data_IF_964106801013
#
_entry.id   IF_964106801013
#
_cell.length_a   1.000
_cell.length_b   1.000
_cell.length_c   1.000
_cell.angle_alpha   90.00
_cell.angle_beta   90.00
_cell.angle_gamma   90.00
#
_symmetry.space_group_name_H-M   'P 1'
#
loop_
_entity.id
_entity.type
_entity.pdbx_description
1 polymer ?
#
# COMPACT_ATOMS: atom_id res chain seq x y z
N UNK A 1 19.65 3.53 41.38
CA UNK A 1 19.64 3.43 39.09
C UNK A 1 18.06 3.56 38.93
N UNK A 2 18.05 4.69 38.77
CA UNK A 2 16.58 4.53 37.39
C UNK A 2 16.58 3.46 36.97
N UNK A 3 15.13 2.57 36.82
CA UNK A 3 14.64 1.75 35.91
C UNK A 3 14.86 2.61 34.68
N UNK A 4 15.25 2.34 33.67
CA UNK A 4 15.52 3.12 32.18
C UNK A 4 14.45 2.89 31.75
N UNK A 5 14.01 4.26 31.25
CA UNK A 5 12.88 4.53 30.44
C UNK A 5 13.51 3.62 29.05
N UNK A 6 12.89 2.76 28.75
CA UNK A 6 13.11 1.38 27.48
C UNK A 6 12.49 2.00 26.82
N UNK A 7 12.93 2.85 25.57
CA UNK A 7 12.69 3.24 24.49
C UNK A 7 11.52 2.43 23.79
N UNK A 8 9.78 2.68 23.88
CA UNK A 8 9.07 2.31 23.08
C UNK A 8 8.86 2.39 21.79
N UNK A 9 9.33 1.20 21.30
CA UNK A 9 9.94 0.72 20.12
C UNK A 9 8.19 1.01 19.04
N UNK A 10 8.45 1.43 17.52
CA UNK A 10 7.45 1.86 17.42
C UNK A 10 7.40 1.15 15.82
N UNK A 11 5.66 0.27 15.39
CA UNK A 11 5.65 -0.62 14.44
C UNK A 11 5.00 -0.67 13.82
N UNK A 12 5.45 -0.39 12.29
CA UNK A 12 5.18 0.13 10.79
C UNK A 12 4.44 -0.59 10.02
N UNK A 13 3.57 -1.28 9.58
CA UNK A 13 3.45 -2.03 8.39
C UNK A 13 3.10 -0.94 6.91
N UNK A 14 3.70 -1.24 5.88
CA UNK A 14 3.44 -0.31 4.89
C UNK A 14 2.95 -1.40 3.73
N UNK A 15 2.35 -1.00 2.51
CA UNK A 15 1.51 -1.95 1.40
C UNK A 15 1.42 -0.40 0.11
N UNK A 16 2.50 -1.11 -0.54
CA UNK A 16 2.51 0.23 -2.30
C UNK A 16 1.03 -0.39 -2.56
N UNK A 17 0.85 0.51 -3.85
CA UNK A 17 -0.30 0.67 -4.51
C UNK A 17 0.27 0.10 -5.86
N UNK A 18 -0.45 -1.06 -6.49
CA UNK A 18 -0.40 -1.83 -7.73
C UNK A 18 -1.70 -2.38 -8.63
N UNK A 19 -2.84 -2.22 -8.29
CA UNK A 19 -3.90 -2.85 -8.64
C UNK A 19 -4.16 -4.27 -8.32
N UNK A 20 -4.83 -5.17 -9.26
CA UNK A 20 -4.37 -6.61 -9.15
C UNK A 20 -3.26 -7.20 -8.73
N UNK A 21 -2.09 -6.74 -8.50
CA UNK A 21 -0.75 -7.11 -8.49
C UNK A 21 -0.87 -6.92 -6.94
N UNK A 22 -1.77 -6.69 -6.28
CA UNK A 22 -1.92 -6.47 -4.18
C UNK A 22 -2.28 -8.18 -3.98
N UNK A 23 -2.24 -8.93 -5.24
CA UNK A 23 -2.04 -10.86 -4.82
C UNK A 23 -0.98 -10.91 -4.03
N UNK A 24 -0.14 -9.89 -4.85
CA UNK A 24 2.17 -10.35 -4.40
C UNK A 24 1.52 -9.90 -3.12
N UNK A 25 1.55 -8.89 -2.62
CA UNK A 25 1.87 -8.28 -1.09
C UNK A 25 0.54 -9.45 -0.33
N UNK A 26 -0.59 -9.91 -0.45
CA UNK A 26 -1.65 -10.38 0.27
C UNK A 26 -1.50 -11.73 0.85
N UNK A 27 -0.36 -12.35 -0.49
CA UNK A 27 0.64 -13.88 -0.20
C UNK A 27 1.84 -13.72 1.11
N UNK A 28 2.50 -12.39 0.66
CA UNK A 28 3.51 -11.84 1.82
C UNK A 28 2.67 -11.78 3.17
N UNK A 29 1.73 -11.33 3.66
CA UNK A 29 0.54 -10.76 4.70
C UNK A 29 0.03 -11.98 5.34
N UNK A 30 -0.17 -12.94 4.19
CA UNK A 30 -0.84 -14.16 4.62
C UNK A 30 0.43 -15.15 5.48
N UNK A 31 1.67 -15.31 5.03
CA UNK A 31 2.73 -15.58 5.27
C UNK A 31 2.95 -15.35 7.16
N UNK A 32 2.93 -13.73 7.16
CA UNK A 32 3.32 -13.11 8.32
C UNK A 32 2.50 -13.48 9.36
N UNK A 33 1.11 -13.24 8.96
CA UNK A 33 -0.34 -13.33 10.03
C UNK A 33 0.26 -14.42 10.77
N UNK A 34 0.54 -15.89 9.60
CA UNK A 34 1.14 -17.66 9.79
C UNK A 34 1.75 -17.78 10.89
N UNK A 35 2.86 -16.79 10.81
CA UNK A 35 4.25 -16.81 11.81
C UNK A 35 3.71 -16.38 13.01
N UNK A 36 3.33 -14.97 12.91
CA UNK A 36 2.35 -14.05 14.75
C UNK A 36 1.86 -15.84 14.87
N UNK A 37 0.98 -16.23 14.52
CA UNK A 37 -0.20 -17.25 14.71
C UNK A 37 0.49 -18.14 15.64
N UNK A 38 1.83 -18.95 14.82
CA UNK A 38 2.72 -19.97 15.78
C UNK A 38 3.45 -19.09 16.79
N UNK A 39 3.63 -18.30 17.28
CA UNK A 39 4.14 -17.76 18.16
C UNK A 39 3.35 -17.52 19.49
N UNK A 40 1.86 -16.97 19.05
CA UNK A 40 1.07 -16.29 19.76
C UNK A 40 -0.85 -16.72 19.62
N UNK A 41 -0.99 -18.10 19.21
CA UNK A 41 -2.25 -18.60 18.86
C UNK A 41 -2.83 -18.38 17.67
N UNK A 42 -3.88 -18.98 17.19
CA UNK A 42 -4.41 -18.71 16.01
C UNK A 42 -5.23 -17.74 15.74
N UNK A 43 -5.32 -17.23 16.78
CA UNK A 43 -6.19 -16.05 16.87
C UNK A 43 -5.32 -14.97 16.45
N UNK A 44 -3.64 -14.67 16.57
CA UNK A 44 -3.33 -13.64 16.52
C UNK A 44 -3.82 -13.17 14.56
N UNK A 45 -4.04 -11.56 14.80
CA UNK A 45 -4.27 -10.73 13.35
C UNK A 45 -3.26 -10.11 13.23
N UNK A 46 -2.53 -9.55 11.95
CA UNK A 46 -1.55 -8.40 12.13
C UNK A 46 -2.15 -7.18 12.95
N UNK A 47 -3.07 -7.00 12.56
CA UNK A 47 -3.58 -5.49 13.48
C UNK A 47 -3.23 -5.53 15.01
N UNK A 48 -2.88 -6.74 15.45
CA UNK A 48 -2.89 -7.02 16.91
C UNK A 48 -0.82 -6.16 17.49
N UNK A 49 -0.22 -6.23 16.23
CA UNK A 49 1.60 -6.18 15.80
C UNK A 49 1.58 -5.18 15.60
N UNK A 50 1.10 -4.10 15.00
CA UNK A 50 1.48 -2.81 14.31
C UNK A 50 1.06 -1.76 14.88
N UNK A 51 1.92 -0.59 15.20
CA UNK A 51 1.05 0.59 16.16
C UNK A 51 0.45 1.58 14.64
N UNK A 52 0.65 1.19 13.40
CA UNK A 52 0.08 1.77 12.35
C UNK A 52 0.24 0.81 11.29
N UNK A 53 -0.02 0.83 10.08
CA UNK A 53 -0.63 0.17 8.93
C UNK A 53 -1.08 1.02 8.19
N UNK A 54 0.04 1.04 7.09
CA UNK A 54 -0.27 2.18 5.91
C UNK A 54 -0.06 1.55 5.01
N UNK A 55 -1.55 2.01 3.61
CA UNK A 55 -1.33 1.64 2.03
C UNK A 55 -1.84 2.25 1.08
N UNK A 56 -1.40 2.70 0.11
CA UNK A 56 -1.84 3.48 -0.77
C UNK A 56 -2.51 2.12 -1.99
N UNK A 57 -3.58 3.03 -2.29
CA UNK A 57 -4.54 2.40 -3.80
C UNK A 57 -5.01 0.75 -3.06
N UNK A 58 -4.57 -0.35 -4.06
CA UNK A 58 -4.44 -1.28 -3.38
C UNK A 58 -4.11 -1.64 -1.88
N UNK A 59 -2.96 -1.25 -2.01
CA UNK A 59 -2.80 -1.40 -0.12
C UNK A 59 -2.84 -0.80 0.88
N UNK A 60 -4.00 0.57 0.33
CA UNK A 60 -5.18 1.08 1.09
C UNK A 60 -6.26 0.00 1.41
N UNK A 61 -6.41 -0.11 0.29
CA UNK A 61 -7.78 -1.85 0.31
C UNK A 61 -7.45 -2.86 1.25
N UNK A 62 -6.12 -3.26 1.35
CA UNK A 62 -5.61 -4.37 2.25
C UNK A 62 -5.54 -3.63 3.51
N UNK A 63 -4.89 -2.36 3.38
CA UNK A 63 -4.92 -1.73 5.41
C UNK A 63 -6.41 -1.86 5.42
N UNK A 64 -7.50 -1.51 5.16
CA UNK A 64 -8.67 -1.40 5.74
C UNK A 64 -9.47 -2.78 6.16
N UNK A 65 -9.24 -3.68 4.88
CA UNK A 65 -9.32 -5.38 5.37
C UNK A 65 -8.54 -5.68 6.24
N UNK A 66 -7.52 -5.51 6.98
CA UNK A 66 -6.54 -5.93 7.92
C UNK A 66 -7.02 -4.93 9.39
N UNK A 67 -7.48 -4.31 9.21
CA UNK A 67 -7.92 -2.69 10.27
C UNK A 67 -9.27 -2.25 10.68
N UNK A 68 -10.13 -2.88 9.89
CA UNK A 68 -11.44 -2.69 10.06
C UNK A 68 -12.11 -3.74 11.08
N UNK A 69 -13.20 -3.09 11.77
CA UNK A 69 -13.73 -4.13 12.48
C UNK A 69 -14.65 -4.87 12.32
N UNK A 70 -14.75 -6.44 11.99
CA UNK A 70 -16.08 -6.90 12.07
C UNK A 70 -17.24 -7.09 13.10
N UNK A 71 -18.67 -7.42 13.60
CA UNK A 71 -18.92 -7.98 14.30
C UNK A 71 -18.52 -7.62 15.23
N UNK A 72 -17.95 -8.65 15.82
CA UNK A 72 -17.01 -9.05 16.79
C UNK A 72 -16.00 -8.54 17.42
N UNK A 73 -15.44 -7.21 16.96
CA UNK A 73 -14.43 -6.30 17.13
C UNK A 73 -13.29 -7.15 16.63
N UNK A 74 -12.89 -8.13 15.47
CA UNK A 74 -11.44 -7.97 14.68
C UNK A 74 -11.40 -8.02 13.62
N UNK A 75 -10.35 -7.80 13.17
CA UNK A 75 -10.04 -7.58 11.44
C UNK A 75 -11.55 -8.57 10.64
N UNK A 76 -11.83 -7.67 9.92
CA UNK A 76 -12.64 -7.75 8.74
C UNK A 76 -12.28 -9.13 7.79
N UNK A 77 -10.72 -9.52 7.73
CA UNK A 77 -10.14 -10.75 6.88
C UNK A 77 -9.04 -11.01 8.03
N UNK A 78 -9.33 -12.08 7.93
CA UNK A 78 -7.33 -12.98 8.11
C UNK A 78 -6.96 -12.66 6.94
N UNK A 79 -5.18 -12.34 7.49
CA UNK A 79 -4.21 -12.37 6.66
C UNK A 79 -4.05 -13.72 5.37
N UNK A 80 -4.99 -14.51 5.39
CA UNK A 80 -4.81 -16.06 4.50
C UNK A 80 -6.08 -15.77 3.92
N UNK A 81 -6.61 -14.69 3.84
CA UNK A 81 -8.13 -14.97 2.76
C UNK A 81 -7.85 -13.79 1.80
N UNK A 82 -6.78 -12.50 2.29
CA UNK A 82 -6.75 -11.69 1.32
C UNK A 82 -6.54 -11.98 0.09
N UNK A 83 -5.79 -12.92 -0.69
CA UNK A 83 -5.27 -12.92 -1.38
C UNK A 83 -6.63 -13.68 -2.38
N UNK A 84 -7.26 -14.83 -2.15
CA UNK A 84 -8.83 -15.08 -2.22
C UNK A 84 -9.51 -13.85 -2.57
N UNK A 85 -9.61 -13.28 -2.01
CA UNK A 85 -10.51 -12.12 -2.09
C UNK A 85 -9.98 -11.46 -3.76
N UNK A 86 -8.54 -10.74 -3.60
CA UNK A 86 -8.20 -11.02 -4.76
C UNK A 86 -8.75 -11.22 -5.95
N UNK A 87 -8.94 -12.62 -6.36
CA UNK A 87 -8.83 -13.87 -6.97
C UNK A 87 -10.14 -13.74 -7.31
N UNK A 88 -11.30 -13.40 -6.21
CA UNK A 88 -12.86 -13.82 -6.68
C UNK A 88 -13.57 -12.44 -7.40
N UNK A 89 -12.83 -11.53 -6.62
CA UNK A 89 -13.49 -9.88 -6.68
C UNK A 89 -12.35 -9.24 -7.94
N UNK A 90 -11.28 -8.89 -7.91
CA UNK A 90 -10.95 -8.55 -9.19
C UNK A 90 -11.36 -8.83 -10.91
N UNK A 91 -11.43 -10.04 -10.65
CA UNK A 91 -12.90 -9.77 -12.19
C UNK A 91 -13.63 -9.11 -12.80
N UNK A 92 -14.46 -9.02 -11.19
CA UNK A 92 -15.86 -8.17 -11.52
C UNK A 92 -15.22 -6.42 -11.14
N UNK A 93 -14.46 -5.78 -10.48
CA UNK A 93 -13.91 -4.62 -10.60
C UNK A 93 -12.84 -4.98 -11.88
N UNK A 94 -12.75 -5.04 -12.50
CA UNK A 94 -11.50 -4.95 -14.14
C UNK A 94 -12.23 -6.10 -14.95
N UNK A 95 -13.80 -5.92 -15.46
CA UNK A 95 -14.09 -6.84 -16.15
C UNK A 95 -13.42 -6.64 -17.65
N UNK A 96 -13.12 -8.11 -17.72
CA UNK A 96 -12.43 -7.44 -19.00
C UNK A 96 -13.54 -8.09 -20.29
N UNK A 97 -13.48 -6.70 -21.06
CA UNK A 97 -14.70 -6.58 -22.33
C UNK A 97 -14.04 -7.69 -23.58
N UNK A 98 -14.95 -9.16 -23.49
CA UNK A 98 -15.10 -9.53 -24.45
C UNK A 98 -14.65 -8.75 -25.80
N UNK A 99 -13.45 -9.31 -26.59
CA UNK A 99 -13.07 -9.15 -28.21
C UNK A 99 -13.76 -8.43 -28.91
N UNK A 100 -15.63 -8.29 -28.58
CA UNK A 100 -16.54 -7.92 -29.19
C UNK A 100 -16.61 -6.49 -29.68
N UNK A 101 -16.35 -5.88 -28.62
CA UNK A 101 -15.80 -4.49 -28.61
C UNK A 101 -14.84 -3.59 -28.87
N UNK A 102 -13.85 -4.51 -28.89
CA UNK A 102 -12.44 -4.05 -29.12
C UNK A 102 -12.00 -3.62 -30.93
N UNK A 103 -13.12 -4.38 -32.22
CA UNK A 103 -13.25 -4.06 -33.32
C UNK A 103 -14.26 -2.14 -33.47
N UNK A 104 -14.77 -2.05 -32.93
CA UNK A 104 -15.58 -1.05 -33.28
C UNK A 104 -15.21 0.28 -32.61
N UNK A 105 -14.26 0.50 -32.43
CA UNK A 105 -13.81 2.04 -31.57
C UNK A 105 -12.52 2.39 -31.18
N UNK A 106 -11.58 1.44 -32.67
CA UNK A 106 -10.13 2.50 -32.46
C UNK A 106 -9.93 4.09 -32.43
N UNK A 107 -9.64 4.48 -31.67
CA UNK A 107 -9.00 5.60 -31.38
C UNK A 107 -9.87 6.89 -30.65
N UNK A 108 -11.16 6.76 -30.56
CA UNK A 108 -12.04 8.06 -30.05
C UNK A 108 -12.48 7.64 -28.56
N UNK A 109 -13.03 6.70 -28.50
CA UNK A 109 -13.73 6.04 -27.23
C UNK A 109 -12.61 5.67 -26.01
N UNK A 110 -11.84 5.38 -26.11
CA UNK A 110 -10.28 5.81 -25.34
C UNK A 110 -10.28 7.06 -24.78
N UNK A 111 -10.44 8.03 -25.01
CA UNK A 111 -10.13 9.35 -24.72
C UNK A 111 -11.69 10.28 -24.15
N UNK A 112 -13.07 9.44 -23.94
CA UNK A 112 -13.77 10.49 -23.25
C UNK A 112 -14.47 9.84 -22.19
N UNK A 113 -13.64 8.56 -21.14
CA UNK A 113 -13.88 8.33 -19.78
C UNK A 113 -12.53 7.71 -19.28
N UNK A 114 -13.16 7.16 -17.96
CA UNK A 114 -12.29 6.53 -17.55
C UNK A 114 -13.02 4.77 -18.05
N UNK A 115 -11.53 3.67 -17.80
CA UNK A 115 -11.92 2.30 -18.33
C UNK A 115 -12.68 1.80 -17.82
N UNK A 116 -12.89 1.56 -16.25
CA UNK A 116 -14.18 1.20 -15.66
C UNK A 116 -14.77 1.86 -14.64
N UNK A 117 -16.03 1.51 -14.60
CA UNK A 117 -16.87 2.43 -13.93
C UNK A 117 -16.84 2.66 -12.61
N UNK A 118 -16.35 1.60 -11.84
CA UNK A 118 -16.27 1.75 -9.79
C UNK A 118 -17.24 1.19 -9.84
N UNK A 119 -18.39 1.15 -10.18
CA UNK A 119 -19.54 0.50 -9.19
C UNK A 119 -19.67 -0.34 -8.60
N UNK A 120 -18.90 -1.49 -9.26
CA UNK A 120 -18.73 -2.78 -8.84
C UNK A 120 -17.52 -2.39 -7.12
N UNK A 121 -16.85 -1.88 -7.41
CA UNK A 121 -15.78 -1.44 -6.10
C UNK A 121 -16.46 -0.93 -5.15
N UNK A 122 -17.12 0.44 -5.48
CA UNK A 122 -17.30 0.94 -4.60
C UNK A 122 -18.40 0.51 -3.87
N UNK A 123 -19.68 -0.71 -4.69
CA UNK A 123 -20.67 -1.13 -3.30
C UNK A 123 -20.30 -2.42 -2.90
N UNK A 124 -18.82 -3.05 -3.14
CA UNK A 124 -18.00 -4.08 -3.06
C UNK A 124 -17.63 -3.20 -1.36
N UNK A 125 -16.90 -2.14 -1.18
CA UNK A 125 -16.53 -1.72 0.17
C UNK A 125 -17.37 -1.39 0.85
N UNK A 126 -18.14 -0.56 0.43
CA UNK A 126 -19.53 0.03 1.50
C UNK A 126 -19.96 -1.28 1.73
N UNK A 127 -20.50 -2.13 0.80
CA UNK A 127 -20.84 -3.46 1.80
C UNK A 127 -20.12 -4.29 2.64
N UNK A 128 -18.85 -3.98 2.65
CA UNK A 128 -18.39 -4.99 3.66
C UNK A 128 -17.79 -4.32 5.26
N UNK A 129 -17.14 -2.65 4.59
CA UNK A 129 -16.91 -1.43 5.54
C UNK A 129 -18.33 -0.90 6.94
N UNK A 130 -19.19 -0.85 5.98
CA UNK A 130 -20.59 -0.05 6.57
C UNK A 130 -20.12 1.30 6.54
N UNK A 131 -20.56 1.97 8.16
CA UNK A 131 -20.30 3.11 8.12
C UNK A 131 -19.19 2.82 9.08
N UNK A 132 -18.09 2.48 8.90
CA UNK A 132 -17.13 2.29 9.69
C UNK A 132 -16.25 3.40 9.54
N UNK A 133 -15.92 4.71 10.04
CA UNK A 133 -15.14 5.34 10.35
C UNK A 133 -13.43 5.30 9.76
N UNK A 134 -12.76 6.29 9.85
CA UNK A 134 -11.10 6.09 10.39
C UNK A 134 -11.05 6.11 12.11
N UNK A 135 -11.68 6.78 12.63
CA UNK A 135 -11.35 6.48 13.97
C UNK A 135 -11.95 5.01 15.03
N UNK A 136 -12.66 4.34 14.01
CA UNK A 136 -13.38 2.75 14.26
C UNK A 136 -11.77 1.40 13.97
N UNK A 137 -10.96 2.02 13.20
CA UNK A 137 -9.71 1.17 12.48
C UNK A 137 -9.27 0.70 14.30
N UNK A 138 -8.99 -0.57 13.92
CA UNK A 138 -8.12 -1.71 15.35
C UNK A 138 -6.83 -0.85 15.49
N UNK A 139 -5.87 -0.36 14.72
CA UNK A 139 -5.32 0.60 14.94
C UNK A 139 -4.72 1.69 13.75
N UNK A 140 -4.41 2.37 14.51
CA UNK A 140 -3.85 3.67 13.26
C UNK A 140 -3.32 3.57 11.96
N UNK A 141 -3.85 3.97 11.64
CA UNK A 141 -4.04 3.89 9.63
C UNK A 141 -3.28 5.30 9.10
N UNK A 142 -2.66 5.30 7.90
CA UNK A 142 -2.32 6.14 7.36
C UNK A 142 -2.39 5.83 5.09
N UNK A 143 -3.27 6.67 5.06
CA UNK A 143 -3.98 6.04 3.75
C UNK A 143 -4.08 7.37 2.74
N UNK A 144 -2.63 7.85 2.31
CA UNK A 144 -2.95 8.85 0.97
C UNK A 144 -3.74 8.50 -0.44
N UNK A 145 -4.58 9.68 -0.13
CA UNK A 145 -4.84 9.99 -1.82
C UNK A 145 -4.44 11.41 -2.39
N UNK A 146 -4.66 11.80 -3.46
CA UNK A 146 -4.60 13.14 -4.14
C UNK A 146 -5.61 14.21 -4.59
N UNK A 147 -5.66 15.43 -3.89
CA UNK A 147 -6.89 16.09 -3.84
C UNK A 147 -6.81 16.85 -5.17
N UNK A 148 -7.48 16.93 -6.70
CA UNK A 148 -7.25 17.34 -7.97
C UNK A 148 -8.02 18.74 -7.75
N UNK A 149 -8.85 19.27 -6.59
CA UNK A 149 -9.24 20.07 -6.56
C UNK A 149 -8.18 21.78 -6.00
N UNK A 150 -7.30 21.02 -4.96
CA UNK A 150 -6.39 21.61 -4.13
C UNK A 150 -4.96 21.46 -4.70
N UNK A 151 -5.17 20.42 -5.94
CA UNK A 151 -3.34 19.96 -6.43
C UNK A 151 -2.28 19.59 -5.48
N UNK A 152 -3.14 19.07 -4.15
CA UNK A 152 -2.34 18.21 -3.11
C UNK A 152 -2.61 16.97 -3.02
N UNK A 153 -1.88 16.61 -1.97
CA UNK A 153 -1.88 15.43 -1.27
C UNK A 153 -2.44 15.31 0.10
N UNK A 154 -3.30 14.22 0.01
CA UNK A 154 -4.67 14.52 1.22
C UNK A 154 -4.34 13.18 1.74
N UNK A 155 -3.56 13.17 3.40
CA UNK A 155 -3.27 12.08 4.11
C UNK A 155 -4.60 11.98 4.89
N UNK A 156 -4.86 10.86 4.84
CA UNK A 156 -5.97 10.34 6.03
C UNK A 156 -5.20 9.56 6.95
N UNK A 157 -5.04 9.97 7.86
CA UNK A 157 -4.63 9.58 9.15
C UNK A 157 -5.30 9.43 10.77
N UNK A 158 -5.01 8.09 11.11
CA UNK A 158 -5.89 8.42 12.57
C UNK A 158 -5.23 9.31 13.91
N UNK A 159 -4.09 9.86 13.01
CA UNK A 159 -3.28 10.63 14.03
C UNK A 159 -3.66 12.37 13.96
N UNK A 160 -4.15 12.18 12.45
CA UNK A 160 -4.67 13.97 12.47
C UNK A 160 -6.05 14.04 12.99
N UNK A 161 -6.76 13.31 13.38
CA UNK A 161 -8.18 13.03 13.73
C UNK A 161 -8.74 14.24 15.23
N UNK A 162 -7.83 14.13 16.01
CA UNK A 162 -7.73 15.47 17.12
C UNK A 162 -7.94 16.88 16.92
N UNK A 163 -6.96 17.21 15.65
CA UNK A 163 -6.88 18.16 15.30
C UNK A 163 -7.63 18.71 14.09
N UNK A 164 -8.08 17.81 12.92
CA UNK A 164 -8.57 17.54 11.80
C UNK A 164 -10.20 16.52 12.01
N UNK A 165 -10.78 16.78 12.76
CA UNK A 165 -12.21 15.81 12.98
C UNK A 165 -13.05 15.72 11.60
N UNK A 166 -12.76 16.58 10.86
CA UNK A 166 -13.33 16.25 9.07
C UNK A 166 -12.50 15.42 8.40
N UNK A 167 -11.33 15.08 8.86
CA UNK A 167 -11.34 14.01 8.06
C UNK A 167 -11.73 12.29 8.57
N UNK A 168 -12.21 12.59 9.72
CA UNK A 168 -13.16 11.27 10.24
C UNK A 168 -13.61 10.78 9.19
N UNK A 169 -13.58 10.48 7.71
CA UNK A 169 -14.44 9.58 6.86
C UNK A 169 -14.64 8.12 7.01
N UNK A 170 -15.71 8.22 5.92
CA UNK A 170 -15.85 6.53 5.91
C UNK A 170 -14.65 5.53 5.24
N UNK A 171 -14.49 4.68 6.26
CA UNK A 171 -13.03 3.71 5.26
C UNK A 171 -13.55 3.36 3.80
N UNK A 172 -14.93 3.03 3.93
CA UNK A 172 -15.15 3.06 2.19
C UNK A 172 -14.84 4.24 1.29
N UNK A 173 -15.25 5.38 1.64
CA UNK A 173 -14.65 6.94 0.77
C UNK A 173 -13.15 6.87 0.62
N UNK A 174 -12.73 6.87 1.63
CA UNK A 174 -10.96 6.77 2.21
C UNK A 174 -10.40 5.52 1.04
N UNK A 175 -10.67 4.22 1.04
CA UNK A 175 -10.72 2.92 0.16
C UNK A 175 -10.58 3.30 -1.42
N UNK A 176 -11.93 3.93 -1.73
CA UNK A 176 -12.29 4.49 -2.83
C UNK A 176 -11.64 5.32 -3.56
N UNK A 177 -11.00 6.68 -2.42
CA UNK A 177 -10.58 7.83 -2.60
C UNK A 177 -8.82 7.18 -3.29
N UNK A 178 -8.32 6.43 -2.09
CA UNK A 178 -6.82 6.39 -2.44
C UNK A 178 -6.68 5.47 -3.65
N UNK A 179 -7.77 4.90 -4.31
CA UNK A 179 -7.56 3.41 -5.18
C UNK A 179 -8.29 4.13 -6.59
N UNK A 180 -9.13 5.33 -6.55
CA UNK A 180 -9.51 6.23 -8.34
C UNK A 180 -8.07 6.46 -8.82
N UNK A 181 -7.71 5.47 -9.47
CA UNK A 181 -7.11 5.70 -10.52
C UNK A 181 -7.13 6.37 -11.68
N UNK A 182 -6.19 7.48 -12.15
CA UNK A 182 -6.91 7.97 -13.00
C UNK A 182 -6.31 7.08 -14.36
N UNK A 183 -7.27 7.45 -15.64
CA UNK A 183 -7.93 6.90 -16.42
C UNK A 183 -8.24 4.97 -16.21
N UNK A 184 -8.35 4.48 -15.23
CA UNK A 184 -8.78 4.03 -14.69
C UNK A 184 -10.16 3.84 -14.10
N UNK A 185 -10.15 4.55 -13.28
CA UNK A 185 -11.36 4.97 -12.53
C UNK A 185 -11.62 6.52 -12.31
N UNK A 186 -13.45 6.79 -12.34
CA UNK A 186 -13.87 7.66 -11.49
C UNK A 186 -12.69 8.52 -10.77
N UNK A 187 -12.70 9.76 -10.46
CA UNK A 187 -12.59 10.31 -9.60
C UNK A 187 -13.66 10.32 -8.39
N UNK A 188 -12.88 10.51 -7.24
CA UNK A 188 -13.90 10.01 -6.24
C UNK A 188 -14.35 11.47 -5.33
N UNK A 189 -15.94 11.71 -5.40
CA UNK A 189 -16.17 13.19 -4.85
C UNK A 189 -16.96 12.62 -3.20
N UNK A 190 -16.69 13.18 -2.21
CA UNK A 190 -17.95 13.01 -1.50
C UNK A 190 -17.00 14.23 -0.19
N UNK A 191 -18.02 15.00 1.01
CA UNK A 191 -17.76 15.38 1.93
C UNK A 191 -18.00 14.75 3.40
N UNK A 192 -17.31 15.52 4.28
CA UNK A 192 -17.57 15.40 5.65
C UNK A 192 -17.87 15.99 6.29
N UNK A 193 -18.16 16.09 7.73
CA UNK A 193 -18.53 17.47 8.76
C UNK A 193 -17.58 16.90 10.19
N UNK A 194 -17.25 18.02 10.22
CA UNK A 194 -16.13 18.73 11.53
C UNK A 194 -16.95 18.24 12.89
N UNK A 195 -18.24 18.75 12.91
CA UNK A 195 -19.36 18.25 14.12
C UNK A 195 -19.32 19.28 14.93
N UNK A 196 -19.18 20.72 13.91
CA UNK A 196 -19.28 22.11 14.80
C UNK A 196 -19.75 22.45 13.46
N UNK A 197 -20.45 22.11 12.28
CA UNK A 197 -21.22 22.90 11.17
C UNK A 197 -20.54 22.94 10.21
N UNK A 198 -19.13 22.92 10.48
CA UNK A 198 -17.74 22.75 8.84
C UNK A 198 -18.19 21.39 8.16
N UNK A 199 -18.45 21.80 6.60
CA UNK A 199 -18.11 20.65 5.81
C UNK A 199 -16.91 20.54 4.95
N UNK A 200 -16.52 19.56 4.98
CA UNK A 200 -15.27 19.76 4.12
C UNK A 200 -15.69 18.38 2.76
N UNK A 201 -15.38 19.54 1.56
CA UNK A 201 -15.25 18.62 0.32
C UNK A 201 -14.12 18.21 -0.14
N UNK A 202 -14.16 16.29 -0.50
CA UNK A 202 -12.97 15.60 -1.03
C UNK A 202 -13.30 15.15 -2.78
N UNK A 203 -12.02 15.87 -3.63
CA UNK A 203 -12.25 15.43 -4.82
C UNK A 203 -10.81 14.62 -5.42
N UNK A 204 -11.07 13.55 -4.69
CA UNK A 204 -9.83 12.47 -5.29
C UNK A 204 -9.73 11.71 -6.36
N UNK A 205 -8.04 11.35 -6.18
CA UNK A 205 -8.05 10.59 -6.92
C UNK A 205 -6.75 9.68 -6.23
N UNK A 206 -6.28 8.86 -6.81
CA UNK A 206 -5.34 7.46 -6.25
C UNK A 206 -4.37 8.07 -5.74
N UNK A 207 -3.99 8.06 -4.66
CA UNK A 207 -2.35 8.11 -3.86
C UNK A 207 -1.55 7.77 -4.33
N UNK A 208 -1.29 6.78 -5.18
CA UNK A 208 -0.01 6.92 -5.78
C UNK A 208 0.50 7.85 -6.76
N UNK A 209 -0.32 8.32 -7.41
CA UNK A 209 0.38 9.58 -7.78
C UNK A 209 1.13 10.52 -7.09
N UNK A 210 1.28 10.32 -5.63
CA UNK A 210 2.07 11.38 -4.55
C UNK A 210 2.95 10.25 -3.91
N UNK A 211 2.29 9.40 -3.71
CA UNK A 211 2.81 8.67 -2.54
C UNK A 211 2.72 6.76 -2.81
N UNK A 212 2.95 6.27 -3.64
CA UNK A 212 2.78 5.49 -4.25
C UNK A 212 3.47 4.15 -2.77
N UNK A 213 4.60 4.35 -2.61
CA UNK A 213 5.25 3.61 -1.19
C UNK A 213 5.06 4.48 -0.29
N UNK A 214 3.40 4.39 1.02
CA UNK A 214 3.50 5.18 1.89
C UNK A 214 4.28 5.41 3.21
N UNK A 215 5.88 4.33 3.00
CA UNK A 215 6.13 3.85 4.32
C UNK A 215 7.34 5.22 5.14
N UNK A 216 7.74 6.28 4.30
CA UNK A 216 8.10 7.43 4.43
C UNK A 216 6.93 8.38 5.13
N UNK A 217 5.75 8.20 3.93
CA UNK A 217 4.57 9.05 4.84
C UNK A 217 4.42 8.50 6.47
N UNK A 218 4.07 7.19 6.78
CA UNK A 218 3.90 6.63 7.97
C UNK A 218 4.52 6.88 9.27
N UNK A 219 5.87 7.06 8.68
CA UNK A 219 7.01 6.99 9.39
C UNK A 219 6.74 8.73 9.93
N UNK A 220 6.36 9.58 9.13
CA UNK A 220 6.76 11.07 9.22
C UNK A 220 5.17 11.29 9.84
N UNK A 221 4.10 10.59 9.68
CA UNK A 221 2.94 10.83 10.65
C UNK A 221 3.24 10.30 12.43
N UNK A 222 3.86 9.66 12.21
CA UNK A 222 4.33 9.01 13.55
C UNK A 222 5.20 10.02 14.23
N UNK A 223 6.13 10.40 13.46
CA UNK A 223 7.02 11.68 13.82
C UNK A 223 5.92 12.44 14.53
N UNK A 224 5.64 13.14 13.95
CA UNK A 224 4.49 14.54 13.47
C UNK A 224 3.93 14.59 15.00
N UNK A 225 3.13 13.41 15.07
CA UNK A 225 2.55 13.38 16.33
C UNK A 225 3.34 13.02 17.53
N UNK A 226 4.26 12.31 17.62
CA UNK A 226 5.33 12.49 18.30
C UNK A 226 5.37 13.58 19.39
N UNK A 227 5.82 15.12 17.88
CA UNK A 227 6.38 16.10 18.30
C UNK A 227 5.25 17.01 19.01
N UNK A 228 3.85 16.53 18.67
CA UNK A 228 3.01 17.56 18.92
C UNK A 228 2.76 16.71 20.19
N UNK A 229 2.85 15.83 20.61
CA UNK A 229 2.29 15.26 22.17
C UNK A 229 3.88 15.69 22.99
N UNK A 230 4.77 16.40 22.26
CA UNK A 230 5.88 17.23 23.33
C UNK A 230 6.98 15.76 23.35
N UNK A 231 6.60 14.96 22.45
CA UNK A 231 7.86 13.88 22.90
C UNK A 231 9.01 13.79 21.79
N UNK A 232 10.45 13.50 21.63
CA UNK A 232 11.29 13.39 21.09
C UNK A 232 11.03 12.17 20.05
N UNK A 233 11.16 12.10 19.12
CA UNK A 233 11.35 11.01 17.47
C UNK A 233 12.73 10.87 17.67
N UNK A 234 13.32 11.41 18.26
CA UNK A 234 15.08 11.13 17.87
C UNK A 234 15.56 9.95 19.19
N UNK A 235 16.14 8.85 19.14
CA UNK A 235 16.45 7.63 20.03
C UNK A 235 15.34 6.65 19.74
N UNK A 236 14.07 6.75 19.66
CA UNK A 236 12.95 5.68 19.25
C UNK A 236 13.43 4.92 18.29
N UNK A 237 12.99 3.66 18.88
CA UNK A 237 13.34 2.51 17.46
C UNK A 237 11.82 2.17 16.87
N UNK A 238 12.49 1.41 15.48
CA UNK A 238 11.35 0.98 14.61
C UNK A 238 11.48 0.01 14.00
N UNK A 239 10.27 -0.66 14.33
CA UNK A 239 10.18 -2.14 13.33
C UNK A 239 9.23 -2.05 11.95
N UNK A 240 9.79 -1.95 10.91
CA UNK A 240 9.16 -1.14 9.67
C UNK A 240 8.86 -2.90 8.21
N UNK A 241 8.27 -2.86 8.38
CA UNK A 241 7.53 -4.13 7.19
C UNK A 241 7.12 -2.90 6.20
N UNK A 242 7.74 -3.22 5.07
CA UNK A 242 7.44 -2.11 3.58
C UNK A 242 7.19 -3.60 2.74
N UNK A 243 5.58 -3.84 2.18
CA UNK A 243 5.73 -4.58 1.22
C UNK A 243 4.97 -4.10 -0.59
N UNK A 244 5.82 -4.14 -1.22
CA UNK A 244 5.66 -4.14 -2.63
C UNK A 244 4.52 -4.88 -3.38
N UNK A 245 3.95 -4.16 -4.64
CA UNK A 245 3.26 -5.15 -5.24
C UNK A 245 3.74 -5.54 -6.90
N UNK A 246 5.45 -5.32 -6.81
CA UNK A 246 6.18 -5.52 -7.47
C UNK A 246 6.40 -4.49 -9.04
N UNK A 247 7.62 -4.46 -9.33
CA UNK A 247 8.42 -3.62 -10.55
C UNK A 247 8.44 -4.65 -11.41
N UNK A 248 8.44 -3.59 -12.78
CA UNK A 248 9.02 -4.49 -14.17
C UNK A 248 10.35 -4.67 -14.32
N UNK A 249 10.94 -5.69 -14.32
CA UNK A 249 12.32 -6.21 -14.88
C UNK A 249 12.91 -4.82 -15.75
N UNK A 250 14.07 -4.47 -15.35
CA UNK A 250 15.47 -3.93 -16.54
C UNK A 250 16.08 -5.16 -16.78
N UNK A 251 15.85 -5.80 -17.93
CA UNK A 251 16.78 -5.33 -19.19
C UNK A 251 16.41 -5.18 -20.36
N UNK A 252 15.14 -5.16 -20.74
CA UNK A 252 14.50 -4.27 -21.77
C UNK A 252 14.04 -3.29 -21.32
N UNK A 253 14.74 -2.20 -21.67
CA UNK A 253 14.28 -0.79 -21.41
C UNK A 253 12.69 -0.98 -22.01
N UNK A 254 11.79 -0.54 -20.99
CA UNK A 254 10.24 -0.45 -20.94
C UNK A 254 9.77 0.84 -21.82
N UNK A 255 10.36 2.34 -22.07
CA UNK A 255 10.65 2.52 -23.26
C UNK A 255 12.36 3.49 -22.79
N UNK A 256 12.36 3.81 -24.53
CA UNK A 256 14.07 4.30 -24.27
C UNK A 256 13.59 5.64 -24.90
N UNK A 257 14.94 6.65 -24.75
CA UNK A 257 14.70 7.91 -25.25
C UNK A 257 14.88 8.12 -26.55
N UNK A 258 15.10 7.31 -27.49
CA UNK A 258 15.00 7.42 -28.90
C UNK A 258 13.60 7.02 -29.57
N UNK A 259 12.94 6.31 -28.96
CA UNK A 259 11.67 6.59 -29.34
C UNK A 259 10.53 7.51 -28.83
N UNK A 260 10.97 7.41 -27.08
CA UNK A 260 10.34 8.71 -26.85
C UNK A 260 10.44 10.23 -27.34
N UNK A 261 11.78 10.27 -27.67
CA UNK A 261 12.04 11.76 -28.50
C UNK A 261 11.28 11.75 -29.97
N UNK A 262 10.29 11.05 -29.90
CA UNK A 262 8.82 11.20 -31.21
C UNK A 262 7.58 11.16 -30.67
N UNK A 263 7.71 10.97 -29.35
CA UNK A 263 6.28 11.56 -28.87
C UNK A 263 5.79 12.73 -28.94
N UNK A 264 4.35 12.78 -29.29
CA UNK A 264 3.65 13.44 -29.07
C UNK A 264 3.00 13.32 -27.55
N UNK A 265 1.81 14.26 -27.54
CA UNK A 265 0.93 14.45 -25.98
C UNK A 265 0.23 12.76 -25.61
N UNK A 266 -0.18 12.41 -27.12
CA UNK A 266 -0.91 11.10 -27.10
C UNK A 266 -0.23 10.11 -26.58
N UNK A 267 1.04 10.02 -27.34
CA UNK A 267 2.02 8.73 -26.68
C UNK A 267 2.81 8.85 -25.29
N UNK A 268 2.80 10.03 -24.85
CA UNK A 268 2.94 10.37 -23.50
C UNK A 268 1.93 9.45 -22.09
N UNK A 269 0.55 9.69 -22.72
CA UNK A 269 -0.88 9.39 -22.01
C UNK A 269 -1.31 7.91 -22.67
N UNK A 270 -1.30 7.74 -23.67
CA UNK A 270 -1.70 6.30 -24.04
C UNK A 270 -0.74 5.56 -24.83
N UNK A 271 -0.08 5.00 -24.98
CA UNK A 271 0.70 3.80 -25.61
C UNK A 271 0.72 2.33 -25.08
N UNK A 272 0.40 1.25 -26.34
CA UNK A 272 0.78 -0.13 -26.17
C UNK A 272 -0.31 -0.39 -24.61
N UNK A 273 -1.63 0.37 -24.52
CA UNK A 273 -2.41 0.40 -23.66
C UNK A 273 -1.47 0.59 -22.05
N UNK A 274 -1.07 1.32 -22.19
CA UNK A 274 -0.12 1.47 -20.65
C UNK A 274 -0.34 2.99 -20.33
N UNK A 275 -0.29 3.74 -19.26
CA UNK A 275 -0.32 5.05 -19.60
C UNK A 275 1.04 6.00 -18.95
N UNK A 276 2.31 6.00 -20.03
CA UNK A 276 4.07 5.92 -20.03
C UNK A 276 4.30 6.85 -18.49
N UNK A 277 3.36 8.01 -18.07
CA UNK A 277 3.89 9.29 -17.85
C UNK A 277 3.51 8.62 -15.91
N UNK A 278 2.10 8.15 -16.07
CA UNK A 278 2.14 7.41 -14.64
C UNK A 278 2.60 6.44 -14.35
N UNK A 279 2.99 4.77 -15.20
CA UNK A 279 4.08 4.55 -14.96
C UNK A 279 5.48 5.20 -14.11
N UNK A 280 5.98 6.18 -15.24
CA UNK A 280 7.03 6.60 -14.97
C UNK A 280 6.76 7.24 -13.16
N UNK A 281 5.92 8.29 -12.57
CA UNK A 281 5.39 8.87 -12.08
C UNK A 281 5.74 7.82 -10.90
N UNK A 282 4.69 6.58 -10.90
CA UNK A 282 4.46 5.62 -9.87
C UNK A 282 5.87 5.04 -9.06
N UNK A 283 6.88 4.82 -10.84
CA UNK A 283 8.04 4.21 -10.22
C UNK A 283 9.09 5.30 -9.64
N UNK A 284 9.47 6.43 -10.04
CA UNK A 284 9.89 7.61 -9.42
C UNK A 284 9.52 7.69 -7.89
N UNK A 285 8.12 8.08 -7.94
CA UNK A 285 7.78 8.15 -5.94
C UNK A 285 8.85 7.11 -5.26
N UNK A 286 8.42 5.71 -5.85
CA UNK A 286 8.68 4.49 -4.71
C UNK A 286 9.91 4.52 -4.68
N UNK A 287 10.81 4.29 -5.74
CA UNK A 287 12.10 4.30 -6.03
C UNK A 287 12.74 5.43 -4.48
N UNK A 288 12.18 7.11 -4.85
CA UNK A 288 12.96 7.70 -4.16
C UNK A 288 12.38 7.51 -2.51
N UNK A 289 11.48 7.47 -1.99
CA UNK A 289 11.20 6.48 -1.08
C UNK A 289 12.17 5.54 -0.61
N UNK A 290 12.01 4.72 -1.06
CA UNK A 290 13.14 3.42 -0.80
C UNK A 290 14.67 3.82 -0.69
N UNK A 291 15.29 5.22 -1.57
CA UNK A 291 16.68 5.92 -1.53
C UNK A 291 16.24 6.56 -0.08
N UNK A 292 15.65 7.43 0.48
CA UNK A 292 15.15 8.46 1.78
C UNK A 292 15.19 7.31 2.76
N UNK A 293 14.58 6.24 2.87
CA UNK A 293 14.63 5.08 3.76
C UNK A 293 15.86 4.70 4.00
N UNK A 294 16.95 4.59 2.70
CA UNK A 294 17.99 3.80 3.05
C UNK A 294 19.07 4.46 3.46
N UNK A 295 18.35 5.58 3.42
CA UNK A 295 19.73 6.54 3.69
C UNK A 295 19.38 7.40 5.25
N UNK A 296 18.43 7.13 5.83
CA UNK A 296 17.61 7.46 6.93
C UNK A 296 17.76 6.37 7.73
N UNK A 297 17.84 5.04 7.91
CA UNK A 297 18.34 3.46 7.91
C UNK A 297 20.27 3.90 8.81
N UNK A 298 20.91 4.41 7.48
CA UNK A 298 22.16 4.46 7.67
C UNK A 298 22.20 5.34 8.69
N UNK A 299 21.76 6.94 9.01
CA UNK A 299 21.89 7.81 9.94
C UNK A 299 21.31 7.24 11.20
N UNK A 300 20.28 7.13 11.25
CA UNK A 300 19.61 6.21 12.55
C UNK A 300 20.19 5.03 13.26
N UNK A 301 21.12 4.40 12.43
CA UNK A 301 21.67 3.38 13.23
C UNK A 301 20.90 1.72 13.48
N UNK A 302 21.70 0.96 14.13
CA UNK A 302 21.60 -0.77 14.05
C UNK A 302 19.99 -0.50 15.23
N UNK A 303 19.38 0.44 15.84
CA UNK A 303 18.15 0.54 16.20
C UNK A 303 17.09 0.69 15.32
N UNK A 304 17.24 0.56 14.73
CA UNK A 304 16.02 0.88 13.68
C UNK A 304 15.82 -0.10 12.23
N UNK A 305 14.98 -1.46 12.59
CA UNK A 305 14.81 -2.29 11.70
C UNK A 305 13.61 -2.43 10.35
N UNK A 306 14.06 -2.16 9.10
CA UNK A 306 13.74 -1.59 7.87
C UNK A 306 13.85 -3.18 6.80
N UNK A 307 12.36 -3.67 6.71
CA UNK A 307 12.46 -4.40 5.88
C UNK A 307 11.61 -4.56 4.52
N UNK A 308 12.34 -4.53 3.55
CA UNK A 308 11.66 -3.83 2.07
C UNK A 308 11.18 -5.15 1.61
N UNK A 309 10.26 -5.65 1.12
CA UNK A 309 9.99 -7.28 0.25
C UNK A 309 9.35 -6.57 -1.06
N UNK A 310 9.90 -6.72 -2.15
CA UNK A 310 9.90 -6.09 -3.50
C UNK A 310 10.10 -7.03 -4.68
N UNK A 311 9.39 -7.11 -5.64
CA UNK A 311 9.45 -8.28 -6.43
C UNK A 311 10.18 -7.57 -7.74
N UNK A 312 11.21 -7.70 -8.29
CA UNK A 312 11.55 -6.71 -9.41
C UNK A 312 11.59 -6.93 -11.08
N UNK A 313 11.20 -8.11 -11.15
CA UNK A 313 11.02 -9.04 -12.15
C UNK A 313 9.71 -9.47 -12.51
N UNK A 314 8.74 -8.20 -13.02
CA UNK A 314 7.79 -8.57 -13.52
C UNK A 314 7.51 -8.18 -14.98
N UNK A 315 7.20 -9.27 -15.64
CA UNK A 315 7.10 -9.30 -17.13
C UNK A 315 5.61 -9.48 -18.02
N UNK A 316 5.51 -9.04 -19.03
CA UNK A 316 4.11 -9.83 -19.41
C UNK A 316 2.79 -8.82 -18.94
N UNK A 317 2.08 -9.85 -18.63
CA UNK A 317 0.60 -9.34 -17.97
C UNK A 317 0.56 -9.54 -16.58
N UNK A 318 1.80 -10.17 -16.03
CA UNK A 318 2.01 -10.25 -14.59
C UNK A 318 2.67 -8.14 -14.37
N UNK A 319 3.02 -7.06 -15.22
CA UNK A 319 3.17 -5.84 -14.91
C UNK A 319 2.07 -5.10 -15.23
N UNK A 320 0.49 -5.75 -15.47
CA UNK A 320 -0.48 -4.98 -15.72
C UNK A 320 -1.11 -4.82 -14.26
N UNK A 321 -1.70 -3.51 -13.75
CA UNK A 321 -2.60 -3.20 -12.90
C UNK A 321 -4.18 -3.80 -12.56
N UNK A 322 -4.11 -4.16 -13.88
CA UNK A 322 -5.48 -4.44 -14.41
C UNK A 322 -6.23 -5.71 -15.24
N UNK A 323 -5.13 -6.43 -15.23
CA UNK A 323 -5.07 -8.16 -16.21
C UNK A 323 -5.49 -9.00 -15.57
N UNK A 324 -6.76 -9.33 -15.12
CA UNK A 324 -7.55 -10.43 -13.59
C UNK A 324 -7.78 -11.34 -14.89
N UNK A 325 -7.30 -12.13 -16.03
CA UNK A 325 -7.16 -13.19 -16.59
C UNK A 325 -6.48 -14.18 -15.69
N UNK A 326 -7.32 -15.51 -15.13
CA UNK A 326 -7.14 -16.55 -14.86
C UNK A 326 -5.46 -16.85 -14.84
N UNK A 327 -5.01 -16.51 -15.89
CA UNK A 327 -3.36 -17.25 -15.98
C UNK A 327 -2.86 -15.94 -15.60
N UNK A 328 -3.25 -14.56 -15.46
CA UNK A 328 -2.83 -14.15 -14.66
C UNK A 328 -2.72 -13.74 -12.91
N UNK A 329 -3.94 -13.93 -12.76
CA UNK A 329 -4.03 -14.15 -11.23
C UNK A 329 -3.30 -15.26 -10.63
N UNK A 330 -3.22 -16.71 -11.01
CA UNK A 330 -2.21 -17.69 -10.95
C UNK A 330 -0.79 -17.30 -11.15
N UNK A 331 -0.26 -16.27 -11.89
CA UNK A 331 1.12 -15.98 -12.08
C UNK A 331 1.24 -15.36 -10.88
N UNK A 332 0.57 -14.60 -10.67
CA UNK A 332 0.67 -13.51 -9.42
C UNK A 332 0.75 -14.09 -7.79
N UNK A 333 -0.40 -15.22 -7.44
CA UNK A 333 0.19 -16.04 -6.86
C UNK A 333 1.13 -16.51 -6.78
N UNK A 334 1.79 -17.73 -7.82
CA UNK A 334 3.05 -17.88 -7.54
C UNK A 334 3.98 -16.81 -7.19
N UNK A 335 4.65 -15.20 -8.15
CA UNK A 335 5.25 -14.53 -8.07
C UNK A 335 5.05 -14.60 -6.50
N UNK A 336 4.26 -14.28 -5.55
CA UNK A 336 4.14 -13.91 -4.19
C UNK A 336 4.69 -15.29 -3.76
N UNK A 337 4.45 -16.42 -3.80
CA UNK A 337 4.97 -17.83 -3.41
C UNK A 337 6.88 -17.61 -3.42
N UNK A 338 7.19 -17.69 -4.96
CA UNK A 338 8.53 -17.24 -5.18
C UNK A 338 9.13 -16.00 -4.39
N UNK A 339 8.59 -14.49 -4.30
CA UNK A 339 9.27 -13.87 -3.36
C UNK A 339 9.54 -13.97 -1.94
N UNK A 340 8.79 -14.79 -1.86
CA UNK A 340 8.94 -15.64 0.11
C UNK A 340 10.18 -16.32 0.01
N UNK A 341 10.73 -16.97 -1.03
CA UNK A 341 12.10 -18.20 -1.08
C UNK A 341 12.94 -16.86 -1.72
N UNK A 342 12.92 -15.76 -2.46
CA UNK A 342 14.03 -14.85 -2.96
C UNK A 342 14.74 -14.61 -1.61
N UNK A 343 16.09 -13.97 -1.40
CA UNK A 343 17.24 -13.47 -1.13
C UNK A 343 16.47 -12.15 -0.68
N UNK A 344 17.10 -11.44 0.76
CA UNK A 344 16.17 -10.75 1.35
C UNK A 344 17.20 -9.44 0.35
N UNK A 345 16.69 -8.51 0.01
CA UNK A 345 17.31 -7.24 -0.88
C UNK A 345 17.37 -5.86 -0.25
N UNK A 346 18.42 -4.59 -0.59
CA UNK A 346 17.97 -3.34 -0.29
C UNK A 346 18.28 -3.15 -0.90
N UNK A 347 18.19 -1.61 -1.34
CA UNK A 347 18.64 -0.37 -2.40
C UNK A 347 20.23 -0.28 -2.18
N UNK A 348 20.41 -0.60 -3.24
CA UNK A 348 22.45 -0.20 -3.37
C UNK A 348 22.09 1.80 -3.56
N UNK A 349 22.71 2.14 -2.50
CA UNK A 349 22.98 3.68 -2.82
C UNK A 349 23.36 4.50 -3.66
N UNK A 350 24.84 3.95 -4.35
CA UNK A 350 25.10 3.93 -5.67
C UNK A 350 24.15 4.10 -7.05
N UNK A 351 23.90 3.06 -6.85
CA UNK A 351 22.39 2.42 -8.79
C UNK A 351 21.42 2.52 -8.16
N UNK A 352 20.54 3.03 -6.83
CA UNK A 352 19.63 2.99 -6.86
C UNK A 352 19.01 1.61 -7.23
N UNK A 353 18.91 0.35 -7.54
CA UNK A 353 18.51 -0.74 -7.30
C UNK A 353 19.00 -1.64 -6.21
N UNK A 354 17.66 -2.52 -6.17
CA UNK A 354 17.59 -3.36 -5.07
C UNK A 354 18.88 -4.53 -5.72
N UNK A 355 19.82 -4.72 -4.61
CA UNK A 355 20.97 -6.02 -4.16
C UNK A 355 20.62 -6.61 -3.52
N UNK A 356 20.99 -7.77 -3.52
CA UNK A 356 20.69 -8.88 -2.30
C UNK A 356 21.41 -8.42 -1.33
N UNK A 357 21.34 -8.77 -0.18
CA UNK A 357 22.12 -8.31 1.29
C UNK A 357 22.96 -9.40 1.97
N UNK A 358 24.44 -9.09 1.85
CA UNK A 358 25.69 -9.96 1.93
C UNK A 358 25.04 -10.97 3.43
N UNK A 359 24.77 -12.43 3.11
CA UNK A 359 24.76 -12.92 4.06
C UNK A 359 23.10 -13.13 5.12
N UNK A 360 22.31 -12.18 4.22
CA UNK A 360 21.06 -12.34 4.17
C UNK A 360 20.06 -13.56 3.82
N UNK A 361 19.25 -13.82 4.95
CA UNK A 361 18.57 -15.16 4.64
C UNK A 361 17.19 -15.08 3.86
N UNK A 362 16.32 -15.74 3.40
CA UNK A 362 15.20 -15.53 2.42
C UNK A 362 14.41 -14.60 3.18
N UNK A 363 13.66 -14.04 2.31
CA UNK A 363 12.29 -13.20 2.59
C UNK A 363 11.40 -13.53 4.04
N UNK A 364 11.64 -14.73 3.75
CA UNK A 364 10.48 -15.59 4.57
C UNK A 364 10.96 -16.09 5.74
N UNK A 365 12.65 -16.29 5.71
CA UNK A 365 13.21 -16.40 6.80
C UNK A 365 13.59 -14.95 8.00
N UNK A 366 13.56 -13.35 7.12
CA UNK A 366 13.89 -12.80 7.71
C UNK A 366 12.02 -12.26 8.36
N UNK A 367 10.97 -12.78 7.33
CA UNK A 367 9.83 -11.95 8.29
C UNK A 367 9.83 -12.87 9.37
N UNK A 368 10.19 -14.37 9.46
CA UNK A 368 10.18 -14.78 10.89
C UNK A 368 10.64 -14.58 12.04
N UNK A 369 11.98 -14.24 11.55
CA UNK A 369 12.62 -12.61 12.80
C UNK A 369 11.72 -11.87 13.26
N UNK A 370 11.38 -11.02 12.04
CA UNK A 370 10.35 -10.09 12.28
C UNK A 370 9.06 -10.53 12.96
N UNK A 371 8.83 -11.40 12.46
CA UNK A 371 7.42 -11.90 13.55
C UNK A 371 7.54 -12.29 15.00
N UNK A 372 8.94 -13.04 15.28
CA UNK A 372 9.36 -12.63 16.81
C UNK A 372 9.40 -11.49 17.89
N UNK A 373 10.26 -10.44 16.86
CA UNK A 373 10.47 -8.81 17.54
C UNK A 373 9.42 -8.67 17.59
N UNK A 374 7.82 -8.69 16.46
CA UNK A 374 6.77 -8.14 16.62
C UNK A 374 5.61 -8.83 18.03
N UNK A 375 6.09 -10.03 18.27
CA UNK A 375 5.52 -10.95 19.08
C UNK A 375 5.79 -10.63 20.40
N UNK A 376 7.41 -10.46 20.82
CA UNK A 376 8.25 -10.08 21.94
C UNK A 376 7.60 -8.35 22.35
N UNK A 377 7.82 -7.61 21.19
CA UNK A 377 7.08 -6.11 21.54
C UNK A 377 5.70 -6.11 22.05
N UNK A 378 4.65 -6.64 21.40
CA UNK A 378 3.30 -7.12 22.11
C UNK A 378 3.31 -7.71 23.00
N UNK A 379 4.22 -8.73 23.92
CA UNK A 379 4.20 -9.41 25.18
C UNK A 379 4.85 -8.36 26.30
N UNK A 380 5.62 -7.51 25.78
CA UNK A 380 6.60 -6.13 26.32
C UNK A 380 5.24 -5.42 27.19
N UNK A 381 4.56 -4.34 25.60
CA UNK A 381 3.41 -3.71 26.21
C UNK A 381 1.98 -4.65 26.86
N UNK A 382 2.27 -5.46 26.45
CA UNK A 382 0.78 -6.04 27.36
C UNK A 382 1.15 -6.24 29.16
N UNK A 383 2.93 -6.01 29.63
CA UNK A 383 3.16 -6.78 30.94
C UNK A 383 3.71 -5.28 31.09
N UNK A 384 3.83 -4.12 30.69
CA UNK A 384 3.32 -2.40 31.17
C UNK A 384 2.71 -1.77 31.29
#
# INVERSE_FOLDING_TARGET
MAAGDQAKVVTILSIDGGGVRGIIPAIVLAFLEKELQKLDGPDARIADYFDVVAGTSTGGLLTVMLTAPDKDGRPLFDGKDLAKFYIDESPKIFPQKGSIFSKIGSGLATVTGPKYDGKYLHSLLRRHLGDTKLDGALTSVVIPAFDIAHLQPIIFSSFQLENQPAKNALLSDIAIGTSAAPTFFPAHYFETNDGKGGTRAYNLIDGGVAANNPTLLAMNQVAEHMVLAGQKPVGKSYIVISIGCGTSSLPKLKYSAKDAAKWGILSWLVKDGTVPILDMFNAASADMVDFHLSVLSAILGSSHQYLRIQYDKLSGSAGSIDDCSKANLDRLVKIGDELLAEKVSGVDLETGRNVEVPGGGTNAEELAKYARQLSDERRRRRNN
#
